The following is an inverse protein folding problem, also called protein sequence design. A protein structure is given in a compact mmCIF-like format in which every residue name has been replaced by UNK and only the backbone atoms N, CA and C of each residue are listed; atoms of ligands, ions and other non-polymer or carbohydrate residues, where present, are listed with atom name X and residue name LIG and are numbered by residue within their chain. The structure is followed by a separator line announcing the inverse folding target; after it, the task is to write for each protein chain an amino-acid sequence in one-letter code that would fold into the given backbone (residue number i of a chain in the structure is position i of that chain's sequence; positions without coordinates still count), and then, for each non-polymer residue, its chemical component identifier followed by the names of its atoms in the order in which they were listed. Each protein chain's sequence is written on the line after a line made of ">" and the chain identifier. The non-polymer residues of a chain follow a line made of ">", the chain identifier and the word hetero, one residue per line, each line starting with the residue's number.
data_IF_118193055089
#
_entry.id   IF_118193055089
#
_cell.length_a   1.000
_cell.length_b   1.000
_cell.length_c   1.000
_cell.angle_alpha   90.00
_cell.angle_beta   90.00
_cell.angle_gamma   90.00
#
_symmetry.space_group_name_H-M   'P 1'
#
loop_
_entity.id
_entity.type
_entity.pdbx_description
1 polymer ?
#
# COMPACT_ATOMS: atom_id res chain seq x y z
N UNK A 1 -9.38 -13.16 17.26
CA UNK A 1 -8.78 -13.22 16.08
C UNK A 1 -7.08 -12.78 16.10
N UNK A 2 -6.25 -14.01 15.30
CA UNK A 2 -5.13 -14.31 15.85
C UNK A 2 -4.27 -12.86 15.33
N UNK A 3 -3.25 -12.05 16.11
CA UNK A 3 -2.75 -11.08 15.27
C UNK A 3 -1.90 -11.04 14.23
N UNK A 4 -1.65 -11.16 12.90
CA UNK A 4 -0.59 -11.42 12.50
C UNK A 4 0.28 -9.81 12.14
N UNK A 5 1.14 -10.23 12.83
CA UNK A 5 2.57 -9.06 12.51
C UNK A 5 2.25 -8.59 10.82
N UNK A 6 2.52 -9.46 10.02
CA UNK A 6 2.54 -9.42 8.63
C UNK A 6 1.09 -8.49 8.25
N UNK A 7 -0.11 -8.62 8.58
CA UNK A 7 -0.87 -8.05 8.43
C UNK A 7 -1.00 -6.47 9.06
N UNK A 8 -0.89 -6.60 10.33
CA UNK A 8 -0.70 -4.79 10.91
C UNK A 8 0.92 -3.71 10.08
N UNK A 9 1.85 -4.96 9.41
CA UNK A 9 2.73 -4.20 9.30
C UNK A 9 2.63 -3.88 7.37
N UNK A 10 1.49 -4.13 6.84
CA UNK A 10 0.83 -4.12 5.36
C UNK A 10 0.18 -2.90 5.70
N UNK A 11 -0.97 -3.12 6.34
CA UNK A 11 -1.73 -1.96 6.67
C UNK A 11 -0.69 -0.44 6.54
N UNK A 12 -0.39 -1.05 7.54
CA UNK A 12 0.48 0.42 7.98
C UNK A 12 1.62 1.10 6.63
N UNK A 13 2.32 0.20 6.07
CA UNK A 13 2.51 0.49 4.98
C UNK A 13 1.87 0.74 3.56
N UNK A 14 0.57 0.20 3.24
CA UNK A 14 -0.55 1.04 2.58
C UNK A 14 -0.63 2.57 3.26
N UNK A 15 -1.04 3.04 3.95
CA UNK A 15 -1.12 4.33 4.40
C UNK A 15 0.49 5.06 4.24
N UNK A 16 1.33 4.87 4.24
CA UNK A 16 2.54 4.90 3.61
C UNK A 16 2.75 5.47 2.40
N UNK A 17 2.32 4.44 1.76
CA UNK A 17 2.33 4.60 0.16
C UNK A 17 1.10 5.24 -0.44
N UNK A 18 -0.18 5.84 0.13
CA UNK A 18 -0.98 6.54 -0.21
C UNK A 18 -0.15 8.19 0.29
N UNK A 19 0.52 8.18 1.14
CA UNK A 19 1.17 9.50 1.58
C UNK A 19 1.80 9.73 0.65
N UNK A 20 2.95 8.58 0.29
CA UNK A 20 4.09 8.76 -0.85
C UNK A 20 3.51 9.07 -2.10
N UNK A 21 2.50 8.71 -2.57
CA UNK A 21 1.51 8.81 -3.66
C UNK A 21 1.41 10.15 -4.04
N UNK A 22 0.46 10.98 -2.87
CA UNK A 22 0.12 12.20 -2.49
C UNK A 22 0.89 12.83 -2.81
N UNK A 23 2.30 12.75 -1.70
CA UNK A 23 3.45 13.91 -2.22
C UNK A 23 3.94 13.82 -4.01
N UNK A 24 4.36 12.12 -4.06
CA UNK A 24 4.57 13.07 -5.67
C UNK A 24 4.15 13.49 -6.33
N UNK A 25 2.64 13.35 -6.14
CA UNK A 25 1.80 14.08 -7.53
C UNK A 25 1.72 15.50 -6.54
N UNK A 26 1.48 16.00 -5.68
CA UNK A 26 1.30 17.18 -5.10
C UNK A 26 2.91 18.33 -5.43
N UNK A 27 3.33 17.53 -4.72
CA UNK A 27 5.02 18.36 -4.77
C UNK A 27 6.00 18.20 -5.98
N UNK A 28 6.23 16.94 -6.57
CA UNK A 28 6.96 16.72 -7.82
C UNK A 28 5.96 16.37 -8.85
N UNK A 29 4.86 16.77 -8.78
CA UNK A 29 4.22 16.59 -10.13
C UNK A 29 4.33 15.43 -10.85
N UNK A 30 4.90 14.13 -10.17
CA UNK A 30 5.11 13.19 -10.52
C UNK A 30 3.58 12.00 -11.03
N UNK A 31 3.25 11.91 -12.35
CA UNK A 31 1.57 11.25 -12.04
C UNK A 31 1.85 9.55 -12.80
N UNK A 32 2.45 8.99 -12.95
CA UNK A 32 2.96 8.41 -14.04
C UNK A 32 3.13 7.02 -13.18
N UNK A 33 4.31 7.12 -12.91
CA UNK A 33 4.86 6.63 -11.45
C UNK A 33 4.18 6.25 -10.45
N UNK A 34 3.67 7.44 -9.85
CA UNK A 34 3.02 7.65 -8.19
C UNK A 34 1.46 6.78 -8.27
N UNK A 35 0.88 6.75 -9.58
CA UNK A 35 0.18 5.84 -9.51
C UNK A 35 0.35 4.46 -9.40
N UNK A 36 1.37 3.73 -10.18
CA UNK A 36 1.88 2.34 -10.40
C UNK A 36 2.49 2.09 -8.95
N UNK A 37 3.07 3.23 -7.89
CA UNK A 37 3.32 2.76 -6.94
C UNK A 37 1.92 2.63 -5.32
N UNK A 38 1.38 4.00 -6.04
CA UNK A 38 -0.27 3.42 -5.42
C UNK A 38 -0.63 1.97 -5.17
N UNK A 39 -0.64 2.04 -6.76
CA UNK A 39 -1.83 0.10 -6.77
C UNK A 39 -0.91 -1.27 -6.71
N UNK A 40 0.75 -0.77 -6.60
CA UNK A 40 1.60 -2.06 -6.31
C UNK A 40 1.58 -2.48 -4.69
N UNK A 41 2.01 -1.12 -3.82
CA UNK A 41 1.91 -0.79 -2.67
C UNK A 41 0.49 -1.62 -1.86
N UNK A 42 -0.45 -0.75 -2.54
CA UNK A 42 -1.99 -1.41 -1.81
C UNK A 42 -1.99 -2.63 -2.04
N UNK A 43 -1.83 -2.79 -3.11
CA UNK A 43 -2.14 -4.57 -3.54
C UNK A 43 -1.73 -5.57 -2.46
N UNK A 44 -0.48 -5.19 -1.69
CA UNK A 44 0.32 -6.05 -1.17
C UNK A 44 -0.27 -7.06 0.34
N UNK A 45 -1.28 -5.78 0.73
CA UNK A 45 -2.18 -5.74 2.11
C UNK A 45 -3.42 -6.76 1.31
N UNK A 46 -3.98 -6.64 -0.05
CA UNK A 46 -4.85 -7.59 -0.60
C UNK A 46 -4.31 -9.04 -0.75
N UNK A 47 -3.39 -8.87 -1.10
CA UNK A 47 -2.61 -10.66 -1.13
C UNK A 47 -2.65 -10.94 -0.30
N UNK A 48 -2.18 -10.51 1.21
CA UNK A 48 -1.91 -11.01 2.19
C UNK A 48 -3.16 -11.42 3.00
N UNK A 49 -4.20 -10.75 2.81
CA UNK A 49 -5.61 -10.86 3.28
C UNK A 49 -6.43 -12.31 2.12
N UNK A 50 -6.21 -12.36 0.89
CA UNK A 50 -6.38 -13.72 -0.09
C UNK A 50 -5.71 -14.60 0.57
N UNK A 51 -3.95 -14.36 0.83
CA UNK A 51 -3.57 -15.92 1.37
C UNK A 51 -4.01 -16.42 2.96
N UNK A 52 -4.57 -15.65 3.45
CA UNK A 52 -5.59 -15.93 5.22
C UNK A 52 -7.15 -16.20 4.22
N UNK A 53 -7.72 -16.53 3.41
CA UNK A 53 -9.00 -16.56 3.06
C UNK A 53 -8.90 -18.29 2.29
N UNK A 54 -7.74 -18.30 1.32
CA UNK A 54 -7.71 -19.67 0.68
C UNK A 54 -6.75 -20.69 1.79
#
# INVERSE_FOLDING_TARGET
>A
MVKSVLRDKSYDFAIRIVKLSQFLMSEKKEFVLSKQVLRSGTAIGVLIREAELG
#
